data_IF_206441919330
#
_entry.id   IF_206441919330
#
_cell.length_a   1.000
_cell.length_b   1.000
_cell.length_c   1.000
_cell.angle_alpha   90.00
_cell.angle_beta   90.00
_cell.angle_gamma   90.00
#
_symmetry.space_group_name_H-M   'P 1'
#
loop_
_entity.id
_entity.type
_entity.pdbx_description
1 polymer ?
#
# COMPACT_ATOMS: atom_id res chain seq x y z
N UNK A 1 17.88 -1.96 -0.11
CA UNK A 1 16.49 -1.30 -0.26
C UNK A 1 15.57 -1.58 0.61
N UNK A 2 15.01 -0.61 1.12
CA UNK A 2 14.22 -1.20 2.40
C UNK A 2 12.76 0.04 2.34
N UNK A 3 11.91 -0.92 2.42
CA UNK A 3 10.23 0.48 2.76
C UNK A 3 10.60 1.18 4.15
N UNK A 4 11.02 2.43 3.39
CA UNK A 4 11.46 2.97 5.62
C UNK A 4 10.04 3.56 5.81
N UNK A 5 8.69 3.72 5.78
CA UNK A 5 7.51 3.59 6.04
C UNK A 5 7.10 2.53 7.25
N UNK A 6 7.67 0.94 6.93
CA UNK A 6 7.68 0.34 8.08
C UNK A 6 8.86 0.12 8.83
N UNK A 7 8.40 0.53 10.11
CA UNK A 7 8.90 0.20 11.05
C UNK A 7 9.74 -1.03 11.71
N UNK A 8 9.31 -2.29 11.05
CA UNK A 8 9.79 -3.60 11.08
C UNK A 8 10.71 -3.73 10.14
N UNK A 9 10.62 -3.50 9.15
CA UNK A 9 11.90 -3.26 8.23
C UNK A 9 12.56 -2.14 8.49
N UNK A 10 12.24 -1.04 8.95
CA UNK A 10 13.50 -0.24 9.55
C UNK A 10 14.67 -0.93 10.43
N UNK A 11 13.86 -1.68 11.50
CA UNK A 11 14.48 -2.42 12.38
C UNK A 11 15.58 -3.34 11.36
N UNK A 12 15.52 -4.39 10.80
CA UNK A 12 16.16 -4.99 10.05
C UNK A 12 17.54 -4.22 9.41
N UNK A 13 17.33 -3.29 9.30
CA UNK A 13 18.08 -2.35 8.34
C UNK A 13 19.44 -2.05 9.17
N UNK A 14 19.04 -1.71 10.80
CA UNK A 14 19.70 -1.45 11.88
C UNK A 14 20.58 -2.83 11.80
N UNK A 15 20.86 -3.71 11.75
CA UNK A 15 21.78 -4.92 11.75
C UNK A 15 22.20 -4.70 10.40
N UNK A 16 22.44 -4.29 9.81
CA UNK A 16 22.98 -4.19 8.50
C UNK A 16 24.04 -3.48 8.23
N UNK A 17 25.28 -3.96 7.83
CA UNK A 17 26.50 -3.00 7.89
C UNK A 17 26.73 -2.69 6.05
N UNK A 18 26.10 -3.02 5.36
CA UNK A 18 26.18 -2.15 4.24
C UNK A 18 25.24 -0.52 4.13
N UNK A 19 25.48 0.06 2.99
CA UNK A 19 24.42 0.92 2.57
C UNK A 19 23.40 0.92 2.37
N UNK A 20 22.28 1.51 3.29
CA UNK A 20 20.93 1.60 3.24
C UNK A 20 20.33 2.58 2.51
N UNK A 21 19.17 2.51 1.34
CA UNK A 21 18.04 3.13 0.81
C UNK A 21 17.11 2.98 1.12
N UNK A 22 15.90 4.31 1.03
CA UNK A 22 14.82 3.81 1.64
C UNK A 22 13.87 4.23 0.96
N UNK A 23 12.76 3.57 0.33
CA UNK A 23 11.19 4.27 -0.60
C UNK A 23 10.31 4.46 0.37
N UNK A 24 9.50 5.13 0.15
CA UNK A 24 8.67 5.30 0.93
C UNK A 24 7.44 6.19 0.37
N UNK A 25 5.91 6.83 0.45
CA UNK A 25 4.99 7.50 0.17
C UNK A 25 4.95 8.70 1.13
N UNK A 26 4.99 10.06 0.72
CA UNK A 26 4.91 10.67 1.46
C UNK A 26 3.99 11.07 2.15
N UNK A 27 3.17 12.19 2.74
CA UNK A 27 1.53 12.31 3.36
C UNK A 27 1.09 12.67 2.00
N UNK A 28 -0.10 12.10 2.09
CA UNK A 28 -0.83 12.43 1.01
C UNK A 28 -2.44 12.88 1.20
N UNK A 29 -3.52 13.13 0.51
CA UNK A 29 -5.10 13.41 0.99
C UNK A 29 -5.68 11.94 2.05
N UNK A 30 -5.28 10.76 1.52
CA UNK A 30 -5.59 9.47 2.15
C UNK A 30 -4.72 8.99 2.80
N UNK A 31 -3.57 9.93 3.44
CA UNK A 31 -2.69 9.69 4.40
C UNK A 31 -3.66 9.70 6.09
N UNK A 32 -4.11 8.86 6.88
CA UNK A 32 -5.03 8.71 7.67
C UNK A 32 -4.06 9.43 9.01
N UNK A 33 -4.56 10.62 10.12
CA UNK A 33 -4.18 11.07 11.33
C UNK A 33 -4.26 9.77 12.68
N UNK A 34 -5.23 9.18 12.43
CA UNK A 34 -5.80 7.72 13.60
C UNK A 34 -6.54 6.57 12.24
N UNK A 35 -6.27 5.65 12.34
CA UNK A 35 -7.19 4.30 11.94
C UNK A 35 -7.60 3.29 12.92
N UNK A 36 -9.18 3.44 12.82
CA UNK A 36 -9.21 1.60 13.69
C UNK A 36 -9.06 0.62 13.27
N UNK A 37 -7.82 0.69 12.25
CA UNK A 37 -7.22 -0.85 11.67
C UNK A 37 -6.38 -1.65 13.04
N UNK A 38 -6.39 -2.74 12.47
CA UNK A 38 -5.65 -3.71 13.55
C UNK A 38 -4.10 -2.80 13.19
N UNK A 39 -3.52 -2.44 13.87
CA UNK A 39 -1.88 -2.06 13.91
C UNK A 39 -0.99 -2.85 14.98
N UNK A 40 -0.49 -3.52 13.95
CA UNK A 40 0.71 -4.72 13.49
C UNK A 40 1.81 -4.16 14.75
N UNK A 41 2.11 -3.03 14.71
CA UNK A 41 3.29 -2.21 15.54
C UNK A 41 3.27 -0.70 15.78
N UNK A 42 2.36 -0.62 17.06
CA UNK A 42 2.59 0.65 17.88
C UNK A 42 3.53 0.78 18.73
N UNK A 43 4.18 -0.52 18.94
CA UNK A 43 5.62 -0.51 20.03
C UNK A 43 6.64 -0.34 19.18
N UNK A 44 7.59 0.46 19.74
CA UNK A 44 8.61 0.17 19.10
C UNK A 44 9.59 -0.89 19.05
N UNK A 45 9.87 -1.62 17.96
CA UNK A 45 11.01 -2.68 17.91
C UNK A 45 12.31 -2.66 18.14
N UNK A 46 12.81 -1.34 18.86
CA UNK A 46 13.75 -1.40 19.55
C UNK A 46 13.90 -1.06 20.58
N UNK A 47 13.19 -0.47 21.59
CA UNK A 47 12.77 -0.56 22.98
C UNK A 47 11.41 -0.61 23.68
N UNK A 48 10.69 -1.51 22.94
CA UNK A 48 9.49 -1.48 23.33
C UNK A 48 8.19 -0.69 23.73
N UNK A 49 8.49 0.63 24.01
CA UNK A 49 7.90 1.93 23.85
C UNK A 49 7.04 2.43 22.53
N UNK A 50 5.75 2.91 23.31
CA UNK A 50 5.04 2.75 22.61
C UNK A 50 5.43 4.29 21.33
N UNK A 51 4.97 4.03 19.84
CA UNK A 51 5.95 5.16 19.08
C UNK A 51 4.56 6.37 18.60
N UNK A 52 5.16 7.42 18.48
CA UNK A 52 3.89 8.30 18.36
C UNK A 52 3.98 8.29 16.02
N UNK A 53 2.83 8.52 15.94
CA UNK A 53 2.78 8.37 14.32
C UNK A 53 2.11 10.10 13.91
N UNK A 54 2.61 10.77 12.92
CA UNK A 54 2.56 11.49 12.22
C UNK A 54 1.29 11.22 11.38
N UNK A 55 1.24 10.45 10.66
CA UNK A 55 0.62 9.61 9.61
C UNK A 55 0.35 8.34 9.45
N UNK A 56 -0.87 7.54 9.05
CA UNK A 56 -0.63 6.42 8.65
C UNK A 56 -1.16 6.13 7.15
N UNK A 57 -0.45 5.27 6.40
CA UNK A 57 -1.18 4.84 5.11
C UNK A 57 -2.07 3.68 5.40
N UNK A 58 -1.32 2.41 5.77
CA UNK A 58 -2.35 1.11 6.48
C UNK A 58 -1.57 0.56 7.36
N UNK A 59 -2.31 0.03 8.60
CA UNK A 59 -2.07 -0.58 9.61
C UNK A 59 -0.62 0.64 10.78
N UNK A 60 0.49 -0.25 10.45
CA UNK A 60 1.92 0.37 11.03
C UNK A 60 2.60 1.23 10.17
N UNK A 61 2.00 1.29 8.70
CA UNK A 61 2.91 1.96 7.83
C UNK A 61 2.64 3.30 7.76
N UNK A 62 3.63 4.29 8.03
CA UNK A 62 3.42 5.62 7.70
C UNK A 62 5.04 6.14 8.08
N UNK A 63 4.23 7.34 8.55
CA UNK A 63 5.72 8.41 9.27
C UNK A 63 5.29 8.39 11.13
N UNK A 64 6.49 7.80 11.28
CA UNK A 64 6.38 7.22 13.34
C UNK A 64 7.79 7.64 13.30
N UNK A 65 7.77 7.63 14.80
CA UNK A 65 8.79 7.89 15.72
C UNK A 65 8.68 7.20 17.14
N UNK A 66 9.81 7.07 17.46
CA UNK A 66 10.01 6.36 19.40
C UNK A 66 10.35 7.82 20.39
N UNK A 67 9.38 8.39 21.07
CA UNK A 67 9.81 9.51 21.64
C UNK A 67 10.88 8.78 22.53
N UNK A 68 11.61 8.05 22.97
CA UNK A 68 12.18 7.09 24.10
C UNK A 68 13.36 6.88 23.87
N UNK A 69 13.62 6.36 22.88
CA UNK A 69 14.85 6.02 21.96
C UNK A 69 15.34 6.60 20.81
N UNK A 70 14.61 7.53 20.23
CA UNK A 70 15.04 8.19 18.71
C UNK A 70 14.76 7.24 17.62
N UNK A 71 13.94 6.06 17.63
CA UNK A 71 14.15 5.49 16.29
C UNK A 71 12.60 6.27 15.97
N UNK A 72 13.34 6.11 14.51
CA UNK A 72 12.23 6.76 13.57
C UNK A 72 12.54 6.54 12.02
N UNK A 73 11.15 6.51 11.41
CA UNK A 73 11.44 7.16 9.87
C UNK A 73 12.09 7.66 9.39
N UNK A 74 13.30 6.96 8.45
CA UNK A 74 14.57 7.49 7.90
C UNK A 74 14.05 8.47 6.71
N UNK A 75 15.11 9.20 6.17
CA UNK A 75 14.73 10.12 4.91
C UNK A 75 14.99 9.54 3.86
N UNK A 76 13.77 9.47 3.38
CA UNK A 76 13.23 8.65 2.20
C UNK A 76 13.99 8.94 0.88
N UNK A 77 14.84 8.24 0.32
CA UNK A 77 15.46 8.54 -0.82
C UNK A 77 14.89 8.37 -2.61
N UNK A 78 13.64 7.80 -2.04
CA UNK A 78 12.91 7.20 -3.66
C UNK A 78 11.16 7.73 -3.06
N UNK A 79 10.61 8.95 -2.84
CA UNK A 79 9.23 8.75 -2.19
C UNK A 79 8.32 8.70 -3.50
N UNK A 80 6.98 8.32 -3.34
CA UNK A 80 5.89 8.71 -4.20
C UNK A 80 5.66 10.27 -3.15
N UNK A 81 5.55 11.63 -3.89
CA UNK A 81 5.46 12.82 -3.21
C UNK A 81 3.89 13.67 -3.49
N UNK A 82 3.33 13.21 -4.80
CA UNK A 82 2.11 13.02 -4.90
C UNK A 82 1.67 11.86 -5.49
N UNK A 83 -0.17 12.00 -4.89
CA UNK A 83 -0.94 10.63 -5.95
C UNK A 83 -2.31 11.93 -6.47
N UNK A 84 -1.99 11.78 -7.91
CA UNK A 84 -2.90 12.35 -8.31
C UNK A 84 -4.39 11.34 -9.09
N UNK A 85 -5.53 11.39 -7.90
CA UNK A 85 -6.69 10.33 -7.73
C UNK A 85 -7.20 10.04 -9.28
N UNK A 86 -7.66 12.07 -10.31
CA UNK A 86 -8.14 12.45 -11.08
C UNK A 86 -7.59 11.84 -12.42
N UNK A 87 -6.48 11.78 -12.61
CA UNK A 87 -5.87 11.59 -13.38
C UNK A 87 -5.18 10.19 -13.93
N UNK A 88 -5.10 9.35 -12.47
CA UNK A 88 -4.00 8.02 -12.33
C UNK A 88 -3.11 8.37 -12.85
N UNK A 89 -2.37 9.20 -11.98
CA UNK A 89 -0.74 9.37 -12.14
C UNK A 89 -0.19 9.52 -10.63
N UNK A 90 1.30 9.39 -10.71
CA UNK A 90 1.47 9.12 -9.22
C UNK A 90 3.12 10.38 -9.83
N UNK A 91 3.68 11.08 -8.99
CA UNK A 91 4.87 11.62 -8.30
C UNK A 91 5.68 11.40 -7.72
N UNK A 92 6.84 10.59 -8.05
CA UNK A 92 8.26 10.56 -7.89
C UNK A 92 9.15 11.15 -7.21
N UNK A 93 9.41 11.74 -6.36
CA UNK A 93 10.70 12.59 -6.38
C UNK A 93 10.77 14.13 -6.37
N UNK A 94 9.11 14.58 -6.65
CA UNK A 94 8.36 15.56 -7.38
C UNK A 94 9.19 15.59 -8.70
N UNK A 95 9.11 14.76 -9.43
CA UNK A 95 9.66 15.42 -10.79
C UNK A 95 9.28 13.83 -11.83
N UNK A 96 9.63 13.07 -11.63
CA UNK A 96 8.95 11.70 -12.69
C UNK A 96 7.59 11.24 -12.17
N UNK A 97 6.74 11.89 -13.40
CA UNK A 97 5.25 11.05 -13.41
C UNK A 97 5.06 9.73 -14.27
N UNK A 98 4.72 9.20 -13.61
CA UNK A 98 4.12 7.51 -13.24
C UNK A 98 2.73 7.57 -13.78
N UNK A 99 1.86 6.74 -14.82
CA UNK A 99 0.68 6.32 -14.99
C UNK A 99 0.63 5.45 -14.04
N UNK A 100 -0.97 5.43 -13.50
CA UNK A 100 -1.01 4.04 -12.61
C UNK A 100 -2.29 3.63 -12.70
N UNK A 101 -2.54 2.22 -13.13
CA UNK A 101 -3.95 1.94 -13.35
C UNK A 101 -4.51 1.41 -11.95
N UNK A 102 -4.15 1.28 -10.59
CA UNK A 102 -4.82 1.45 -9.30
C UNK A 102 -4.23 2.24 -8.38
N UNK A 103 -4.89 2.72 -7.40
CA UNK A 103 -4.12 3.58 -6.26
C UNK A 103 -3.87 2.93 -5.11
N UNK A 104 -4.56 1.65 -5.24
CA UNK A 104 -4.46 1.03 -3.98
C UNK A 104 -3.15 0.80 -3.24
N UNK A 105 -2.25 1.22 -1.83
CA UNK A 105 -1.43 1.56 -1.44
C UNK A 105 -0.60 0.51 -2.00
N UNK A 106 -0.83 -0.68 -1.50
CA UNK A 106 0.24 -1.83 -1.60
C UNK A 106 0.72 -1.70 -3.05
N UNK A 107 -0.01 -1.47 -4.37
CA UNK A 107 0.37 -0.97 -5.89
C UNK A 107 1.24 -0.36 -5.75
N UNK A 108 1.15 1.07 -5.18
CA UNK A 108 2.29 2.07 -5.18
C UNK A 108 3.73 1.68 -4.21
N UNK A 109 3.63 1.05 -3.56
CA UNK A 109 4.90 0.62 -2.60
C UNK A 109 5.46 -0.31 -3.68
N UNK A 110 4.49 -1.13 -4.26
CA UNK A 110 5.62 -2.09 -5.50
C UNK A 110 6.09 -1.31 -6.47
N UNK A 111 5.52 -0.09 -6.99
CA UNK A 111 5.79 0.81 -8.24
C UNK A 111 6.98 1.48 -7.39
N UNK A 112 6.86 2.28 -6.38
CA UNK A 112 8.17 2.96 -5.76
C UNK A 112 9.35 1.98 -5.49
N UNK A 113 8.81 1.01 -4.84
CA UNK A 113 10.31 -0.18 -5.00
C UNK A 113 10.73 -1.02 -5.97
N UNK A 114 9.91 -0.91 -7.03
CA UNK A 114 10.68 -1.42 -8.76
C UNK A 114 11.11 0.09 -9.21
N UNK A 115 10.84 1.32 -9.39
CA UNK A 115 11.37 2.35 -9.51
C UNK A 115 13.13 2.65 -8.70
N UNK A 116 12.94 2.77 -7.69
CA UNK A 116 13.93 2.36 -6.80
C UNK A 116 15.42 1.51 -7.03
N UNK A 117 14.91 0.10 -7.32
CA UNK A 117 15.68 -0.85 -8.09
C UNK A 117 16.24 -0.62 -9.30
N UNK A 118 15.33 -0.05 -10.44
CA UNK A 118 15.73 0.52 -11.69
C UNK A 118 16.53 1.87 -11.33
N UNK A 119 16.11 1.94 -11.08
CA UNK A 119 17.29 3.52 -10.40
C UNK A 119 18.99 3.18 -10.24
N UNK A 120 18.73 2.32 -9.23
CA UNK A 120 20.15 1.84 -8.17
C UNK A 120 20.95 0.74 -9.44
N UNK A 121 19.98 0.26 -10.21
CA UNK A 121 20.56 -0.36 -11.70
C UNK A 121 20.91 0.30 -12.61
N UNK A 122 20.97 1.95 -12.43
CA UNK A 122 21.39 2.37 -13.36
C UNK A 122 20.48 2.51 -14.93
N UNK A 123 19.15 1.75 -14.89
CA UNK A 123 18.71 1.78 -15.90
C UNK A 123 17.79 3.20 -16.12
N UNK A 124 18.02 3.56 -17.13
CA UNK A 124 17.38 4.28 -17.79
C UNK A 124 15.78 5.23 -17.54
N UNK A 125 15.82 6.36 -16.51
CA UNK A 125 14.64 6.74 -16.18
C UNK A 125 13.74 6.98 -17.43
N UNK A 126 13.64 7.52 -17.88
CA UNK A 126 12.45 7.24 -19.02
C UNK A 126 11.93 6.14 -19.26
N UNK A 127 13.34 5.35 -19.30
CA UNK A 127 12.44 3.74 -19.91
C UNK A 127 11.99 3.06 -18.67
N UNK A 128 12.56 3.64 -17.77
CA UNK A 128 11.54 3.06 -16.06
C UNK A 128 10.52 3.39 -16.03
N UNK A 129 10.17 5.05 -16.45
CA UNK A 129 8.70 5.78 -16.49
C UNK A 129 7.81 4.98 -17.03
N UNK A 130 8.42 4.93 -18.40
CA UNK A 130 7.28 4.26 -19.36
C UNK A 130 7.33 2.68 -19.20
N UNK A 131 7.78 2.04 -18.59
CA UNK A 131 8.31 0.42 -17.89
C UNK A 131 6.53 0.62 -17.21
N UNK A 132 6.83 1.12 -15.92
CA UNK A 132 6.13 1.18 -14.73
C UNK A 132 4.76 1.75 -15.57
N UNK A 133 4.30 2.80 -16.18
CA UNK A 133 3.21 3.36 -16.83
C UNK A 133 2.53 2.00 -17.75
N UNK A 134 3.11 1.03 -18.23
CA UNK A 134 2.25 0.34 -18.87
C UNK A 134 1.75 -1.10 -17.85
N UNK A 135 0.56 -1.05 -18.01
CA UNK A 135 -0.22 -2.20 -17.52
C UNK A 135 0.13 -3.24 -17.86
N UNK A 136 0.52 -3.73 -18.72
CA UNK A 136 0.32 -5.05 -19.81
C UNK A 136 1.90 -5.62 -19.12
N UNK A 137 2.91 -4.52 -18.47
CA UNK A 137 4.16 -5.11 -17.79
C UNK A 137 3.99 -4.98 -16.47
N UNK A 138 3.18 -3.74 -15.82
CA UNK A 138 2.90 -4.32 -14.30
C UNK A 138 1.79 -5.32 -13.58
N UNK A 139 1.02 -5.47 -14.98
CA UNK A 139 -0.07 -6.59 -14.70
C UNK A 139 -1.37 -5.75 -13.88
N UNK A 140 -2.09 -6.33 -14.49
CA UNK A 140 -3.90 -6.12 -13.75
C UNK A 140 -4.29 -6.27 -12.81
N UNK A 141 -4.11 -5.10 -11.45
CA UNK A 141 -4.10 -5.02 -9.83
C UNK A 141 -5.86 -5.24 -9.99
N UNK A 142 -6.53 -4.79 -10.88
CA UNK A 142 -8.14 -4.33 -10.95
C UNK A 142 -8.37 -4.65 -12.26
N UNK A 143 -9.67 -5.17 -12.57
CA UNK A 143 -10.38 -5.33 -13.88
C UNK A 143 -11.69 -4.63 -13.68
N UNK A 144 -11.76 -3.41 -14.70
CA UNK A 144 -13.30 -2.49 -14.93
C UNK A 144 -13.90 -3.50 -16.03
N UNK A 145 -15.07 -3.62 -16.07
CA UNK A 145 -16.16 -3.91 -17.50
C UNK A 145 -17.59 -3.45 -16.95
N UNK A 146 -18.69 -3.15 -18.02
CA UNK A 146 -19.93 -2.81 -17.93
C UNK A 146 -20.63 -4.43 -18.35
N UNK A 147 -21.76 -4.75 -17.96
CA UNK A 147 -22.63 -5.41 -18.53
C UNK A 147 -24.00 -4.95 -18.11
N UNK A 148 -25.08 -4.80 -18.88
CA UNK A 148 -26.40 -4.60 -18.85
C UNK A 148 -26.30 -3.18 -17.84
N UNK A 149 -25.50 -2.10 -18.12
CA UNK A 149 -25.47 -0.48 -17.88
C UNK A 149 -24.92 -0.80 -16.01
N UNK A 150 -24.32 -1.96 -15.49
CA UNK A 150 -23.85 -1.91 -14.04
C UNK A 150 -22.23 -2.20 -14.31
N UNK A 151 -21.76 -1.28 -13.40
CA UNK A 151 -20.17 -1.25 -13.89
C UNK A 151 -19.37 -2.26 -12.77
N UNK A 152 -18.62 -2.99 -12.92
CA UNK A 152 -18.06 -4.29 -11.96
C UNK A 152 -16.41 -3.67 -11.85
N UNK A 153 -16.16 -3.69 -10.93
CA UNK A 153 -14.42 -4.01 -10.57
C UNK A 153 -14.52 -5.09 -9.91
N UNK A 154 -13.37 -6.02 -10.35
CA UNK A 154 -12.75 -6.79 -9.62
C UNK A 154 -11.29 -6.49 -8.92
N UNK A 155 -10.88 -6.31 -8.17
CA UNK A 155 -10.34 -5.96 -7.17
C UNK A 155 -9.11 -7.38 -6.93
N UNK A 156 -7.83 -7.55 -7.14
CA UNK A 156 -7.71 -9.33 -7.46
C UNK A 156 -6.69 -8.87 -5.70
N UNK A 157 -6.83 -9.18 -4.98
CA UNK A 157 -6.92 -9.16 -3.08
C UNK A 157 -5.26 -10.28 -3.28
N UNK A 158 -4.33 -10.08 -2.67
CA UNK A 158 -3.14 -11.41 -2.37
C UNK A 158 -4.25 -12.44 -0.87
N UNK A 159 -4.55 -13.86 -1.27
CA UNK A 159 -5.23 -14.50 -0.60
C UNK A 159 -4.32 -14.65 0.70
N UNK A 160 -5.02 -15.11 1.78
CA UNK A 160 -4.97 -14.94 3.21
C UNK A 160 -3.83 -13.40 3.81
N UNK A 161 -4.45 -12.36 3.35
CA UNK A 161 -3.78 -11.10 3.35
C UNK A 161 -4.73 -9.95 4.39
N UNK A 162 -5.39 -9.64 5.03
CA UNK A 162 -6.53 -9.82 5.93
C UNK A 162 -5.35 -7.57 5.20
N UNK A 163 -4.36 -7.55 5.13
CA UNK A 163 -4.11 -5.90 4.66
C UNK A 163 -4.42 -5.60 3.77
N UNK A 164 -4.43 -6.27 2.79
CA UNK A 164 -4.90 -6.55 1.12
C UNK A 164 -6.60 -6.23 0.87
N UNK A 165 -7.04 -6.76 1.79
CA UNK A 165 -8.55 -6.75 1.76
C UNK A 165 -9.07 -5.75 2.18
N UNK A 166 -8.43 -5.36 3.48
CA UNK A 166 -9.07 -3.94 4.14
C UNK A 166 -8.57 -2.74 3.32
N UNK A 167 -7.26 -2.67 2.40
CA UNK A 167 -7.39 -2.23 1.24
C UNK A 167 -7.93 -1.89 0.26
N UNK A 168 -8.38 -2.76 -0.42
CA UNK A 168 -9.29 -3.33 -1.09
C UNK A 168 -11.19 -2.32 -0.79
N UNK A 169 -11.07 -2.97 0.87
CA UNK A 169 -12.59 -2.26 1.07
C UNK A 169 -12.77 -1.01 1.24
N UNK A 170 -11.13 0.21 1.65
CA UNK A 170 -10.85 1.29 1.65
C UNK A 170 -11.42 1.70 0.28
N UNK A 171 -10.31 1.15 -0.66
CA UNK A 171 -11.04 1.61 -2.26
C UNK A 171 -12.26 1.39 -2.81
N UNK A 172 -12.88 0.77 -2.62
CA UNK A 172 -14.19 0.45 -3.18
C UNK A 172 -14.91 1.31 -2.26
N UNK A 173 -15.17 1.22 -1.02
CA UNK A 173 -15.38 2.85 -0.08
C UNK A 173 -15.87 3.87 -0.53
N UNK A 174 -14.11 4.08 -0.80
CA UNK A 174 -13.78 5.73 -1.12
C UNK A 174 -14.83 6.38 -2.41
N UNK A 175 -15.23 7.35 -2.03
CA UNK A 175 -16.76 7.86 -2.68
C UNK A 175 -16.00 8.81 -4.12
N UNK A 176 -15.14 7.85 -4.54
CA UNK A 176 -14.42 8.65 -5.75
C UNK A 176 -14.38 8.17 -7.33
N UNK A 177 -15.70 7.45 -7.38
CA UNK A 177 -16.09 7.62 -9.34
C UNK A 177 -17.72 7.17 -9.28
N UNK A 178 -18.48 8.00 -9.31
CA UNK A 178 -20.04 8.09 -9.46
C UNK A 178 -20.49 8.01 -8.43
N UNK A 179 -21.40 8.46 -7.60
CA UNK A 179 -22.38 8.51 -6.44
C UNK A 179 -23.13 7.31 -6.88
N UNK A 180 -23.78 6.50 -6.07
CA UNK A 180 -24.44 5.02 -6.41
C UNK A 180 -24.71 4.13 -5.33
N UNK A 181 -25.19 3.28 -5.04
CA UNK A 181 -25.25 2.25 -4.58
C UNK A 181 -24.16 0.94 -4.76
N UNK A 182 -23.59 0.76 -4.14
CA UNK A 182 -22.13 -0.25 -4.14
C UNK A 182 -22.73 -1.82 -3.87
N UNK A 183 -22.62 -2.44 -4.18
CA UNK A 183 -22.44 -3.79 -3.85
C UNK A 183 -20.87 -4.37 -3.89
N UNK A 184 -20.79 -5.32 -2.40
CA UNK A 184 -19.26 -5.79 -2.89
C UNK A 184 -19.49 -7.32 -2.65
N UNK A 185 -18.55 -7.79 -3.39
CA UNK A 185 -18.45 -9.48 -3.24
C UNK A 185 -17.42 -9.77 -2.90
N UNK A 186 -17.20 -10.35 -1.83
CA UNK A 186 -16.21 -10.96 -1.48
C UNK A 186 -15.80 -12.49 -1.63
N UNK A 187 -15.28 -12.63 -2.50
CA UNK A 187 -14.62 -14.05 -3.08
C UNK A 187 -12.97 -14.42 -2.93
N UNK A 188 -13.48 -16.12 -2.33
CA UNK A 188 -11.90 -16.40 -1.92
C UNK A 188 -11.93 -17.21 -2.55
N UNK A 189 -10.80 -17.51 -3.07
CA UNK A 189 -10.14 -19.16 -3.57
C UNK A 189 -9.56 -19.97 -2.73
N UNK A 190 -9.87 -20.95 -2.83
CA UNK A 190 -8.80 -22.28 -2.40
C UNK A 190 -7.43 -22.52 -2.36
N UNK A 191 -7.05 -22.05 -1.32
CA UNK A 191 -5.35 -20.98 -1.01
C UNK A 191 -4.28 -22.01 -1.73
N UNK A 192 -4.55 -23.56 -1.18
CA UNK A 192 -3.65 -24.22 -1.37
C UNK A 192 -3.79 -25.72 -1.56
N UNK A 193 -3.41 -26.40 -2.51
CA UNK A 193 -3.17 -27.67 -2.43
C UNK A 193 -2.45 -28.88 -0.90
N UNK A 194 -1.90 -27.99 -0.60
CA UNK A 194 -1.20 -28.41 0.53
C UNK A 194 -1.54 -28.46 2.52
N UNK A 195 -3.01 -27.56 2.41
CA UNK A 195 -3.58 -27.52 3.68
C UNK A 195 -4.68 -28.42 3.39
N UNK A 196 -4.92 -29.26 4.14
CA UNK A 196 -6.36 -30.03 4.47
C UNK A 196 -7.39 -29.77 4.87
N UNK A 197 -7.02 -28.52 5.74
CA UNK A 197 -8.28 -27.43 6.73
C UNK A 197 -8.06 -26.00 5.88
N UNK A 198 -9.03 -25.74 5.52
CA UNK A 198 -9.62 -24.03 5.19
C UNK A 198 -9.57 -23.19 6.34
N UNK A 199 -8.31 -22.44 6.58
CA UNK A 199 -8.39 -21.56 8.07
C UNK A 199 -8.78 -20.00 7.05
N UNK A 200 -9.64 -19.25 7.62
CA UNK A 200 -10.46 -18.33 7.13
C UNK A 200 -10.44 -17.32 8.46
N UNK A 201 -9.78 -17.60 9.51
CA UNK A 201 -8.94 -17.08 10.97
C UNK A 201 -8.90 -15.23 10.55
N UNK A 202 -8.14 -15.32 9.18
CA UNK A 202 -7.69 -13.92 8.58
C UNK A 202 -8.82 -13.38 8.55
N UNK A 203 -10.06 -13.60 8.29
CA UNK A 203 -11.10 -12.79 8.11
C UNK A 203 -11.74 -11.64 9.56
N UNK A 204 -11.40 -12.65 10.48
CA UNK A 204 -11.82 -11.78 11.44
C UNK A 204 -10.70 -10.63 11.85
N UNK A 205 -9.77 -9.80 10.90
CA UNK A 205 -8.65 -8.93 11.11
C UNK A 205 -9.36 -7.74 10.32
N UNK A 206 -10.35 -8.49 9.11
CA UNK A 206 -11.15 -7.40 8.13
C UNK A 206 -11.98 -6.54 8.95
N UNK A 207 -12.02 -5.00 8.73
CA UNK A 207 -12.84 -3.92 9.16
C UNK A 207 -13.99 -3.80 8.10
N UNK A 208 -14.82 -5.17 8.50
CA UNK A 208 -16.28 -5.01 7.59
C UNK A 208 -17.23 -3.71 8.37
N UNK A 209 -16.57 -2.99 9.69
CA UNK A 209 -17.47 -1.79 9.77
C UNK A 209 -17.41 -0.94 8.83
N UNK A 210 -16.23 -1.02 8.41
CA UNK A 210 -16.30 0.11 7.12
C UNK A 210 -17.19 0.20 5.63
N UNK A 211 -18.19 -1.02 6.00
CA UNK A 211 -19.15 -0.90 4.91
C UNK A 211 -20.75 -1.10 5.69
N UNK A 212 -20.74 -0.29 6.56
CA UNK A 212 -21.55 0.31 7.54
C UNK A 212 -22.76 0.85 6.34
N UNK A 213 -24.11 0.71 6.36
CA UNK A 213 -25.73 -0.01 5.58
C UNK A 213 -25.94 2.04 5.94
N UNK A 214 -25.81 2.45 5.37
CA UNK A 214 -26.48 4.03 5.07
C UNK A 214 -28.00 3.45 4.85
#
# INVERSE_FOLDING_TARGET
>A
IVNGDDPILRKFSLSHRGPMTYFGIEKTENSYAWMDDIKDYLYCPKCGSKMDFEYFHYGSVGSYSCPVCGFKRENISYAITDVDYDNDEITVNGQDKIKVSSHVLFNLYNIIGAYSVCDILGIDRGTTVAALSDDRIMGKIYDEFTVNDRKYTILNCKAENNSTYNLALLYATADNKGGGRKTIVLGHREISRRYVHFDLSWLYDINFEMLSPE
#
